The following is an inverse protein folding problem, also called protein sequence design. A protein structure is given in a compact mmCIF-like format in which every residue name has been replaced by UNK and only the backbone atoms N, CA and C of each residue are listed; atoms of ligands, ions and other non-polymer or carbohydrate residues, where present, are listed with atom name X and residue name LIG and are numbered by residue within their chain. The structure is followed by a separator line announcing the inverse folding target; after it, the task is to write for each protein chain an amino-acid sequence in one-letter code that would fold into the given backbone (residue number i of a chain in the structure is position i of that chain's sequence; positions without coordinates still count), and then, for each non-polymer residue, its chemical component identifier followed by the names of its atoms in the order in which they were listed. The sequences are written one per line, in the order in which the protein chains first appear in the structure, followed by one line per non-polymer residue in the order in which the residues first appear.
data_IF_426902392622
#
_entry.id   IF_426902392622
#
_cell.length_a   1.000
_cell.length_b   1.000
_cell.length_c   1.000
_cell.angle_alpha   90.00
_cell.angle_beta   90.00
_cell.angle_gamma   90.00
#
_symmetry.space_group_name_H-M   'P 1'
#
loop_
_entity.id
_entity.type
_entity.pdbx_description
1 polymer ?
#
# COMPACT_ATOMS: atom_id res chain seq x y z
N UNK A 1 -21.07 -18.79 -34.98
CA UNK A 1 -20.16 -18.27 -33.99
C UNK A 1 -21.32 -16.16 -34.96
N UNK A 2 -21.67 -15.49 -34.00
CA UNK A 2 -20.79 -14.44 -34.02
C UNK A 2 -21.05 -13.79 -32.49
N UNK A 3 -19.52 -12.84 -32.01
CA UNK A 3 -19.46 -12.00 -30.72
C UNK A 3 -20.85 -10.85 -30.80
N UNK A 4 -21.06 -10.62 -29.37
CA UNK A 4 -21.86 -9.67 -28.81
C UNK A 4 -20.79 -8.60 -29.15
N UNK A 5 -21.33 -7.71 -29.51
CA UNK A 5 -20.57 -6.07 -29.20
C UNK A 5 -19.85 -5.45 -28.01
N UNK A 6 -18.71 -5.25 -27.83
CA UNK A 6 -18.38 -4.75 -26.80
C UNK A 6 -18.63 -3.26 -26.71
N UNK A 7 -19.22 -2.78 -25.83
CA UNK A 7 -18.93 -1.37 -25.43
C UNK A 7 -17.87 -0.42 -26.01
N UNK A 8 -18.52 0.57 -27.03
CA UNK A 8 -17.83 1.49 -27.58
C UNK A 8 -16.81 2.14 -26.71
N UNK A 9 -15.49 2.16 -27.11
CA UNK A 9 -14.58 3.18 -26.50
C UNK A 9 -14.53 4.31 -27.47
N UNK A 10 -14.79 5.57 -26.99
CA UNK A 10 -14.55 6.68 -27.48
C UNK A 10 -13.21 6.92 -28.02
N UNK A 11 -12.95 7.27 -29.53
CA UNK A 11 -11.96 6.92 -29.81
C UNK A 11 -11.58 8.30 -29.76
N UNK A 12 -9.91 8.76 -28.64
CA UNK A 12 -9.31 9.38 -28.40
C UNK A 12 -8.59 9.50 -29.89
N UNK A 13 -8.48 10.80 -30.64
CA UNK A 13 -7.58 10.92 -31.75
C UNK A 13 -6.22 10.67 -31.41
N UNK A 14 -5.48 9.88 -31.65
CA UNK A 14 -4.17 9.67 -31.18
C UNK A 14 -3.02 10.04 -31.75
N UNK A 15 -3.21 11.26 -32.95
CA UNK A 15 -2.75 12.01 -33.64
C UNK A 15 -1.93 13.06 -33.17
N UNK A 16 -1.94 13.42 -31.93
CA UNK A 16 -0.63 14.15 -31.09
C UNK A 16 -0.41 13.57 -29.32
N UNK A 17 0.54 12.52 -29.76
CA UNK A 17 1.16 12.15 -28.65
C UNK A 17 2.66 11.82 -28.36
N UNK A 18 3.58 13.11 -28.87
CA UNK A 18 4.84 13.14 -28.94
C UNK A 18 6.03 13.97 -27.70
N UNK A 19 4.78 14.17 -27.15
CA UNK A 19 5.83 14.71 -25.55
C UNK A 19 5.49 14.15 -24.05
N UNK A 20 5.44 13.05 -24.22
CA UNK A 20 4.85 12.60 -22.90
C UNK A 20 6.32 11.14 -22.62
N UNK A 21 7.52 11.32 -23.44
CA UNK A 21 8.11 10.11 -22.92
C UNK A 21 9.80 10.65 -23.27
N UNK A 22 10.11 11.55 -22.30
CA UNK A 22 11.85 11.99 -22.28
C UNK A 22 12.32 11.55 -21.38
N UNK A 23 12.86 9.97 -21.59
CA UNK A 23 14.19 10.05 -20.54
C UNK A 23 15.02 10.94 -20.31
N UNK A 24 14.52 12.51 -20.33
CA UNK A 24 15.84 13.57 -19.71
C UNK A 24 15.80 13.53 -18.20
N UNK A 25 16.36 13.79 -17.68
CA UNK A 25 17.25 13.55 -16.45
C UNK A 25 16.61 14.77 -15.73
N UNK A 26 15.70 14.46 -14.70
CA UNK A 26 15.25 15.26 -13.91
C UNK A 26 16.80 16.66 -12.95
N UNK A 27 16.81 17.60 -13.33
CA UNK A 27 17.29 18.52 -12.94
C UNK A 27 17.09 19.17 -11.38
N UNK A 28 17.46 18.41 -10.41
CA UNK A 28 17.13 19.01 -8.95
C UNK A 28 18.11 20.40 -8.50
N UNK A 29 17.13 21.80 -9.01
CA UNK A 29 17.95 22.90 -8.52
C UNK A 29 18.19 22.77 -6.99
N UNK A 30 19.24 23.43 -6.48
CA UNK A 30 19.60 23.30 -5.21
C UNK A 30 18.57 23.71 -3.96
N UNK A 31 17.88 24.89 -4.61
CA UNK A 31 16.40 25.38 -3.90
C UNK A 31 15.58 24.31 -3.50
N UNK A 32 14.98 23.84 -4.45
CA UNK A 32 13.84 22.31 -4.59
C UNK A 32 14.18 21.03 -3.45
N UNK A 33 15.46 21.01 -3.08
CA UNK A 33 16.23 20.15 -2.29
C UNK A 33 15.40 19.65 -1.47
N UNK A 34 14.91 20.93 -0.62
CA UNK A 34 14.53 21.09 1.11
C UNK A 34 12.88 20.61 1.02
N UNK A 35 12.46 20.64 -0.54
CA UNK A 35 10.88 20.55 -0.46
C UNK A 35 10.84 18.85 -0.79
N UNK A 36 12.00 18.17 -1.42
CA UNK A 36 12.17 17.02 -1.43
C UNK A 36 12.52 15.88 -0.95
N UNK A 37 12.92 16.15 0.72
CA UNK A 37 13.24 15.24 1.50
C UNK A 37 12.78 13.85 1.68
N UNK A 38 13.08 12.79 0.83
CA UNK A 38 12.33 12.02 0.61
C UNK A 38 12.71 11.09 2.07
N UNK A 39 12.19 11.20 3.36
CA UNK A 39 12.45 10.48 4.92
C UNK A 39 12.60 9.08 3.91
N UNK A 40 14.14 8.20 4.03
CA UNK A 40 13.85 7.22 3.78
C UNK A 40 13.17 6.05 5.24
N UNK A 41 12.07 5.88 4.65
CA UNK A 41 11.74 4.71 5.35
C UNK A 41 12.49 3.69 5.08
N UNK A 42 12.98 2.89 6.51
CA UNK A 42 13.63 1.86 6.49
C UNK A 42 13.12 0.81 6.62
N UNK A 43 12.25 -0.05 5.62
CA UNK A 43 11.15 -1.04 5.85
C UNK A 43 12.14 -2.53 6.18
N UNK A 44 11.78 -2.99 6.97
CA UNK A 44 12.43 -4.10 8.14
C UNK A 44 11.62 -4.92 6.69
N UNK A 45 12.60 -5.90 5.60
CA UNK A 45 11.78 -7.25 4.79
C UNK A 45 11.85 -8.40 5.42
N UNK A 46 11.80 -8.61 7.19
CA UNK A 46 11.19 -9.44 7.61
C UNK A 46 9.82 -9.98 7.84
N UNK A 47 9.77 -10.75 7.65
CA UNK A 47 7.83 -10.94 7.35
C UNK A 47 7.63 -11.01 9.39
N UNK A 48 8.25 -11.72 9.92
CA UNK A 48 7.43 -11.06 11.17
C UNK A 48 7.29 -10.01 11.70
N UNK A 49 8.88 -8.90 11.51
CA UNK A 49 8.41 -7.36 11.65
C UNK A 49 7.69 -6.98 10.92
N UNK A 50 7.62 -7.06 9.85
CA UNK A 50 5.97 -6.45 8.55
C UNK A 50 4.20 -7.24 9.68
N UNK A 51 4.39 -8.38 10.04
CA UNK A 51 3.25 -9.18 10.46
C UNK A 51 3.31 -8.74 12.16
N UNK A 52 3.80 -8.03 12.76
CA UNK A 52 4.00 -7.31 14.28
C UNK A 52 3.32 -5.91 13.57
N UNK A 53 3.55 -5.24 13.02
CA UNK A 53 3.53 -3.96 12.52
C UNK A 53 2.04 -3.86 11.77
N UNK A 54 1.90 -5.08 10.88
CA UNK A 54 0.22 -5.12 10.46
C UNK A 54 -0.44 -5.40 11.46
N UNK A 55 -0.65 -6.19 12.73
CA UNK A 55 -1.38 -6.34 13.54
C UNK A 55 -1.37 -5.07 14.55
N UNK A 56 -0.69 -4.39 15.06
CA UNK A 56 -0.38 -3.29 15.94
C UNK A 56 -1.46 -2.18 15.09
N UNK A 57 -1.29 -2.17 13.81
CA UNK A 57 -1.85 -0.78 13.08
C UNK A 57 -3.65 -1.37 13.00
N UNK A 58 -3.74 -2.83 12.89
CA UNK A 58 -5.38 -2.73 13.15
C UNK A 58 -5.96 -2.91 14.16
N UNK A 59 -5.02 -3.19 15.41
CA UNK A 59 -5.96 -3.26 16.59
C UNK A 59 -6.07 -1.61 16.96
N UNK A 60 -4.77 -0.98 16.55
CA UNK A 60 -4.97 0.69 16.95
C UNK A 60 -6.69 1.08 16.15
N UNK A 61 -6.45 0.85 15.07
CA UNK A 61 -7.54 1.26 14.12
C UNK A 61 -9.12 1.03 14.81
N UNK A 62 -9.18 -0.25 15.02
CA UNK A 62 -9.90 -0.88 15.76
C UNK A 62 -10.35 -0.81 17.33
N UNK A 63 -9.29 -0.24 17.81
CA UNK A 63 -9.37 0.59 19.10
C UNK A 63 -8.97 -0.83 20.21
N UNK A 64 -8.87 -1.63 19.87
CA UNK A 64 -8.54 -3.09 20.35
C UNK A 64 -9.78 -4.21 20.49
N UNK A 65 -10.42 -3.84 19.65
CA UNK A 65 -11.29 -5.13 19.34
C UNK A 65 -10.99 -5.98 18.75
N UNK A 66 -10.56 -7.24 19.14
CA UNK A 66 -9.69 -8.00 18.54
C UNK A 66 -11.23 -9.10 17.70
N UNK A 67 -12.57 -9.11 17.27
CA UNK A 67 -13.36 -9.49 16.52
C UNK A 67 -12.91 -8.72 15.01
N UNK A 68 -13.21 -7.32 14.90
CA UNK A 68 -12.85 -6.70 14.20
C UNK A 68 -11.71 -6.46 13.23
N UNK A 69 -10.47 -6.47 14.54
CA UNK A 69 -9.44 -6.67 13.55
C UNK A 69 -8.98 -8.35 13.14
N UNK A 70 -9.38 -9.06 13.76
CA UNK A 70 -9.42 -10.48 13.15
C UNK A 70 -10.14 -10.91 11.74
N UNK A 71 -11.25 -9.71 11.20
CA UNK A 71 -12.17 -10.06 10.57
C UNK A 71 -11.17 -9.30 9.16
N UNK A 72 -10.63 -8.20 9.84
CA UNK A 72 -9.99 -7.55 8.72
C UNK A 72 -8.67 -8.18 8.24
N UNK A 73 -7.97 -8.80 9.12
CA UNK A 73 -6.61 -9.35 9.06
C UNK A 73 -7.63 -10.57 8.41
N UNK A 74 -8.46 -10.91 7.90
CA UNK A 74 -8.58 -12.29 7.15
C UNK A 74 -8.01 -13.34 8.22
N UNK A 75 -8.30 -13.51 9.41
CA UNK A 75 -7.91 -14.49 10.52
C UNK A 75 -8.71 -14.74 11.77
N UNK A 76 -8.42 -15.85 12.03
CA UNK A 76 -9.41 -15.96 13.42
C UNK A 76 -9.07 -15.39 14.56
N UNK A 77 -9.79 -15.58 15.51
CA UNK A 77 -9.69 -14.69 16.55
C UNK A 77 -8.55 -14.92 17.75
N UNK A 78 -8.36 -16.64 17.21
CA UNK A 78 -7.94 -17.52 17.85
C UNK A 78 -5.96 -17.17 17.67
N UNK A 79 -6.21 -17.39 16.15
CA UNK A 79 -4.86 -16.66 15.37
C UNK A 79 -4.64 -15.44 15.76
N UNK A 80 -4.94 -14.30 15.60
CA UNK A 80 -4.69 -13.20 16.20
C UNK A 80 -4.48 -12.89 17.42
N UNK A 81 -4.70 -13.74 18.55
CA UNK A 81 -4.22 -13.96 20.22
C UNK A 81 -3.02 -14.28 19.96
N UNK A 82 -2.91 -15.59 19.33
CA UNK A 82 -1.42 -16.12 19.43
C UNK A 82 -0.10 -15.11 19.42
N UNK A 83 -1.05 -14.55 18.21
CA UNK A 83 -0.14 -13.69 17.23
C UNK A 83 0.35 -12.75 18.14
N UNK A 84 -0.55 -11.63 18.77
CA UNK A 84 -0.51 -10.97 20.03
C UNK A 84 0.37 -11.38 21.13
N UNK A 85 0.18 -12.43 21.76
CA UNK A 85 1.43 -12.86 22.81
C UNK A 85 2.43 -13.54 22.42
N UNK A 86 2.76 -13.81 21.14
CA UNK A 86 4.13 -14.14 20.45
C UNK A 86 4.97 -13.04 20.45
N UNK A 87 4.28 -11.84 20.21
CA UNK A 87 5.08 -10.44 19.38
C UNK A 87 4.95 -9.37 20.52
N UNK A 88 4.31 -10.18 21.64
CA UNK A 88 4.40 -9.40 22.95
C UNK A 88 3.84 -7.97 22.59
N UNK A 89 2.75 -7.66 21.17
CA UNK A 89 1.83 -6.73 21.43
C UNK A 89 1.39 -5.95 22.37
N UNK A 90 1.46 -4.94 23.04
CA UNK A 90 0.15 -4.52 24.38
C UNK A 90 -0.76 -4.01 23.89
N UNK A 91 -2.49 -4.69 24.83
CA UNK A 91 -3.56 -4.48 24.91
C UNK A 91 -4.03 -2.84 25.08
#
# INVERSE_FOLDING_TARGET
MPYSPEPVHEVIDYKNVNDFTEDKPIILDKKDQERYHAEVVEFNLNLEDMEKDLITKALDKHRGKRKQTADELGISERTLYRKIKQYNIPN
#
